data_IF_380222137767
#
_entry.id   IF_380222137767
#
_cell.length_a   1.000
_cell.length_b   1.000
_cell.length_c   1.000
_cell.angle_alpha   90.00
_cell.angle_beta   90.00
_cell.angle_gamma   90.00
#
_symmetry.space_group_name_H-M   'P 1'
#
loop_
_entity.id
_entity.type
_entity.pdbx_description
1 polymer ?
#
# COMPACT_ATOMS: atom_id res chain seq x y z
N UNK A 1 -19.43 -17.71 -14.25
CA UNK A 1 -18.47 -18.58 -14.65
C UNK A 1 -16.83 -17.60 -14.61
N UNK A 2 -16.01 -17.63 -13.52
CA UNK A 2 -15.02 -17.05 -13.76
C UNK A 2 -14.03 -18.32 -13.69
N UNK A 3 -13.23 -18.63 -14.82
CA UNK A 3 -12.42 -19.31 -15.36
C UNK A 3 -11.02 -18.93 -14.54
N UNK A 4 -10.47 -20.33 -14.14
CA UNK A 4 -9.19 -20.08 -13.29
C UNK A 4 -8.05 -19.44 -13.99
N UNK A 5 -7.40 -18.49 -12.92
CA UNK A 5 -6.04 -17.86 -13.75
C UNK A 5 -5.15 -18.93 -13.34
N UNK A 6 -4.82 -19.62 -14.45
CA UNK A 6 -3.98 -20.88 -14.27
C UNK A 6 -2.58 -20.51 -14.52
N UNK A 7 -2.24 -18.95 -14.17
CA UNK A 7 -1.01 -18.51 -14.48
C UNK A 7 -0.28 -17.91 -13.01
N UNK A 8 -0.55 -18.28 -11.95
CA UNK A 8 -0.04 -17.47 -10.16
C UNK A 8 0.97 -18.46 -10.45
N UNK A 9 2.49 -18.10 -10.11
CA UNK A 9 3.84 -18.53 -9.24
C UNK A 9 3.20 -18.40 -7.96
N UNK A 10 3.53 -20.16 -7.34
CA UNK A 10 3.10 -19.86 -5.92
C UNK A 10 4.36 -20.06 -5.51
N UNK A 11 4.71 -19.59 -4.32
CA UNK A 11 5.93 -19.23 -3.33
C UNK A 11 5.37 -19.95 -2.32
N UNK A 12 5.39 -21.42 -2.05
CA UNK A 12 5.46 -22.04 -0.68
C UNK A 12 5.94 -21.73 0.40
N UNK A 13 5.77 -21.81 1.52
CA UNK A 13 6.63 -21.40 2.54
C UNK A 13 7.72 -22.48 3.00
N UNK A 14 7.33 -23.29 2.65
CA UNK A 14 8.27 -24.84 2.89
C UNK A 14 9.66 -24.80 2.15
N UNK A 15 9.31 -23.92 0.52
CA UNK A 15 10.71 -23.33 -0.12
C UNK A 15 11.39 -22.05 0.39
N UNK A 16 11.70 -21.92 1.41
CA UNK A 16 11.74 -20.29 2.18
C UNK A 16 12.94 -20.62 2.57
N UNK A 17 13.98 -21.41 3.10
CA UNK A 17 15.12 -21.69 2.81
C UNK A 17 16.37 -20.85 2.64
N UNK A 18 16.17 -19.89 1.64
CA UNK A 18 16.82 -18.94 1.18
C UNK A 18 17.32 -18.53 2.24
N UNK A 19 19.03 -18.01 2.06
CA UNK A 19 19.99 -17.00 2.30
C UNK A 19 19.10 -15.73 1.71
N UNK A 20 19.30 -14.67 2.78
CA UNK A 20 19.29 -13.50 2.25
C UNK A 20 20.12 -12.52 1.40
N UNK A 21 19.73 -12.48 -0.11
CA UNK A 21 20.74 -11.86 -0.99
C UNK A 21 21.17 -10.30 -0.63
N UNK A 22 22.41 -10.27 -0.80
CA UNK A 22 23.08 -9.45 -0.49
C UNK A 22 23.36 -8.27 -1.67
N UNK A 23 24.03 -6.95 -1.74
CA UNK A 23 23.95 -5.84 -2.45
C UNK A 23 24.95 -7.05 -3.53
N UNK A 24 26.24 -7.25 -3.16
CA UNK A 24 27.23 -8.03 -4.15
C UNK A 24 26.14 -8.80 -4.90
N UNK A 25 25.80 -9.83 -3.91
CA UNK A 25 25.58 -11.13 -5.32
C UNK A 25 24.29 -10.79 -5.79
N UNK A 26 23.59 -9.65 -5.80
CA UNK A 26 22.63 -8.83 -6.89
C UNK A 26 23.29 -8.26 -8.01
N UNK A 27 24.41 -7.88 -7.71
CA UNK A 27 25.47 -7.07 -8.68
C UNK A 27 25.90 -8.34 -9.37
N UNK A 28 26.07 -9.12 -9.04
CA UNK A 28 27.11 -10.55 -9.65
C UNK A 28 25.83 -11.32 -10.75
N UNK A 29 24.43 -11.35 -10.14
CA UNK A 29 23.40 -11.92 -10.95
C UNK A 29 22.96 -10.88 -12.03
N UNK A 30 22.44 -9.53 -11.69
CA UNK A 30 22.50 -8.65 -12.52
C UNK A 30 23.89 -8.84 -13.55
N UNK A 31 24.60 -8.87 -13.36
CA UNK A 31 26.21 -9.13 -14.80
C UNK A 31 25.94 -10.63 -15.42
N UNK A 32 25.61 -11.19 -14.87
CA UNK A 32 25.05 -12.75 -15.51
C UNK A 32 24.26 -12.40 -16.60
N UNK A 33 23.14 -11.91 -16.00
CA UNK A 33 22.10 -11.81 -16.56
C UNK A 33 22.10 -10.61 -17.81
N UNK A 34 23.07 -9.92 -17.94
CA UNK A 34 23.25 -9.19 -19.36
C UNK A 34 23.92 -10.24 -20.24
N UNK A 35 24.85 -10.33 -19.47
CA UNK A 35 26.13 -11.56 -20.30
C UNK A 35 25.31 -12.69 -21.15
N UNK A 36 24.26 -13.57 -19.84
CA UNK A 36 23.73 -14.37 -20.85
C UNK A 36 21.94 -13.90 -21.91
N UNK A 37 21.86 -12.72 -21.41
CA UNK A 37 20.83 -12.18 -22.61
C UNK A 37 21.53 -12.33 -23.66
N UNK A 38 21.49 -12.43 -25.40
CA UNK A 38 21.24 -12.02 -26.13
C UNK A 38 20.86 -10.99 -26.71
N UNK A 39 20.89 -10.24 -27.79
CA UNK A 39 19.80 -8.97 -28.05
C UNK A 39 18.24 -9.52 -28.58
N UNK A 40 17.86 -10.60 -29.03
CA UNK A 40 16.24 -11.19 -28.71
C UNK A 40 15.97 -11.87 -27.99
N UNK A 41 16.42 -11.98 -26.88
CA UNK A 41 16.08 -12.79 -25.76
C UNK A 41 16.98 -12.72 -24.48
N UNK A 42 15.87 -12.10 -23.46
CA UNK A 42 16.14 -11.33 -22.28
C UNK A 42 16.51 -12.87 -21.33
N UNK A 43 17.86 -13.22 -20.35
CA UNK A 43 17.71 -14.28 -19.61
C UNK A 43 17.49 -13.99 -18.47
N UNK A 44 16.97 -14.38 -17.24
CA UNK A 44 16.97 -13.86 -15.56
C UNK A 44 17.85 -14.60 -14.86
N UNK A 45 18.75 -14.15 -14.16
CA UNK A 45 19.39 -14.75 -13.18
C UNK A 45 18.44 -14.85 -11.86
N UNK A 46 18.16 -15.74 -11.37
CA UNK A 46 17.64 -15.95 -9.91
C UNK A 46 16.50 -14.46 -9.86
N UNK A 47 15.72 -14.65 -10.64
CA UNK A 47 14.59 -13.37 -10.94
C UNK A 47 15.45 -12.16 -11.33
N UNK A 48 16.52 -11.98 -11.72
CA UNK A 48 17.26 -10.61 -12.34
C UNK A 48 17.51 -10.92 -13.58
N UNK A 49 17.22 -9.62 -13.92
CA UNK A 49 16.68 -9.41 -15.83
C UNK A 49 18.23 -8.41 -16.41
N UNK A 50 18.40 -7.47 -15.42
CA UNK A 50 19.16 -6.65 -15.87
C UNK A 50 19.42 -5.66 -14.60
N UNK A 51 20.98 -5.04 -14.39
CA UNK A 51 20.71 -4.12 -13.45
C UNK A 51 20.15 -2.88 -14.00
N UNK A 52 19.61 -2.74 -12.39
CA UNK A 52 18.28 -1.79 -11.73
C UNK A 52 19.69 0.04 -12.45
N UNK A 53 19.24 1.35 -13.30
CA UNK A 53 19.39 2.75 -13.58
C UNK A 53 19.92 3.05 -12.00
N UNK A 54 18.71 2.35 -10.90
CA UNK A 54 19.02 3.37 -9.62
C UNK A 54 20.20 2.73 -8.69
N UNK A 55 20.75 1.49 -9.37
CA UNK A 55 21.89 0.58 -8.02
C UNK A 55 22.70 1.98 -7.99
N UNK A 56 23.08 3.03 -8.22
CA UNK A 56 23.80 3.86 -8.16
C UNK A 56 23.74 4.41 -7.30
N UNK A 57 22.27 4.86 -6.91
CA UNK A 57 21.61 5.47 -5.76
C UNK A 57 21.49 4.54 -4.29
N UNK A 58 20.69 3.14 -4.55
CA UNK A 58 20.01 1.93 -3.62
C UNK A 58 20.70 0.88 -3.40
N UNK A 59 21.01 0.42 -2.52
CA UNK A 59 21.48 -1.19 -2.15
C UNK A 59 20.54 -1.98 -2.48
N UNK A 60 20.49 -2.59 -3.47
CA UNK A 60 19.11 -4.08 -3.61
C UNK A 60 19.65 -5.19 -2.70
N UNK A 61 18.87 -5.95 -2.52
CA UNK A 61 17.18 -6.01 -2.17
C UNK A 61 17.14 -4.76 -0.93
N UNK A 62 17.90 -4.70 0.25
CA UNK A 62 17.92 -4.12 1.25
C UNK A 62 17.62 -2.69 1.21
N UNK A 63 17.72 -1.66 0.24
CA UNK A 63 16.93 -0.34 0.38
C UNK A 63 15.76 -0.37 -0.67
N UNK A 64 15.05 -1.55 -1.18
CA UNK A 64 13.97 -1.38 -1.71
C UNK A 64 12.64 -1.79 -0.72
N UNK A 65 12.10 -1.37 -0.58
CA UNK A 65 10.98 -1.70 0.16
C UNK A 65 9.40 -1.97 -0.31
N UNK A 66 9.15 -2.72 0.43
CA UNK A 66 7.87 -3.50 0.38
C UNK A 66 6.83 -2.09 1.29
N UNK A 67 6.02 -1.27 -0.15
CA UNK A 67 5.05 -0.86 0.35
C UNK A 67 3.92 -1.07 1.13
N UNK A 68 3.32 -0.50 2.42
CA UNK A 68 2.37 -1.33 3.33
C UNK A 68 1.24 -0.89 2.44
N UNK A 69 1.02 0.45 1.92
CA UNK A 69 -0.43 0.52 1.15
C UNK A 69 -0.45 0.10 -0.31
N UNK A 70 0.41 -1.10 -0.79
CA UNK A 70 0.29 -1.82 -1.72
C UNK A 70 -0.12 -3.35 -1.35
N UNK A 71 1.34 -4.11 -0.99
CA UNK A 71 1.38 -4.70 -0.26
C UNK A 71 0.03 -5.40 0.97
N UNK A 72 -0.37 -4.35 2.08
CA UNK A 72 -1.20 -4.63 2.90
C UNK A 72 -2.18 -4.83 2.48
N UNK A 73 -2.92 -2.99 2.31
CA UNK A 73 -4.17 -2.55 2.07
C UNK A 73 -4.83 -2.95 1.14
N UNK A 74 -4.13 -2.81 -0.54
CA UNK A 74 -4.85 -2.93 -1.97
C UNK A 74 -4.97 -4.21 -2.43
N UNK A 75 -3.13 -5.22 -1.49
CA UNK A 75 -3.05 -6.27 -1.68
C UNK A 75 -4.03 -7.41 -0.88
N UNK A 76 -3.10 -7.67 0.20
CA UNK A 76 -3.73 -8.96 1.60
C UNK A 76 -5.17 -8.71 1.50
N UNK A 77 -5.61 -7.50 2.04
CA UNK A 77 -6.94 -7.57 2.57
C UNK A 77 -7.84 -7.43 1.84
N UNK A 78 -8.04 -6.96 0.71
CA UNK A 78 -8.51 -7.52 -0.20
C UNK A 78 -9.55 -8.79 -0.58
N UNK A 79 -7.75 -9.56 -1.36
CA UNK A 79 -7.85 -11.08 -1.05
C UNK A 79 -8.19 -11.68 -0.16
N UNK A 80 -7.56 -11.28 1.21
CA UNK A 80 -8.95 -12.31 2.23
C UNK A 80 -10.18 -11.62 2.27
N UNK A 81 -10.73 -10.86 2.55
CA UNK A 81 -11.93 -10.46 2.06
C UNK A 81 -12.91 -11.05 1.63
N UNK A 82 -11.97 -11.42 -0.09
CA UNK A 82 -12.95 -12.15 -0.88
C UNK A 82 -13.38 -13.30 -0.59
N UNK A 83 -12.10 -13.97 0.15
CA UNK A 83 -11.98 -15.21 0.36
C UNK A 83 -13.44 -15.75 1.33
N UNK A 84 -13.55 -14.92 2.22
CA UNK A 84 -14.33 -14.87 3.20
C UNK A 84 -15.73 -14.79 2.69
N UNK A 85 -16.34 -13.44 1.69
CA UNK A 85 -16.96 -13.41 1.13
C UNK A 85 -17.80 -14.55 0.75
N UNK A 86 -17.00 -14.99 -0.09
CA UNK A 86 -17.53 -16.32 -1.11
C UNK A 86 -17.99 -17.70 0.00
N UNK A 87 -17.76 -17.62 1.18
CA UNK A 87 -18.38 -18.44 2.51
C UNK A 87 -19.25 -18.00 2.72
N UNK A 88 -19.51 -16.99 3.05
CA UNK A 88 -20.84 -16.25 3.78
C UNK A 88 -21.82 -16.06 3.09
N UNK A 89 -23.23 -16.46 3.74
CA UNK A 89 -24.65 -16.07 2.64
C UNK A 89 -25.16 -14.46 3.49
N UNK A 90 -26.45 -14.25 2.42
CA UNK A 90 -26.08 -12.86 2.11
C UNK A 90 -26.58 -11.98 3.13
N UNK A 91 -27.20 -12.83 4.49
CA UNK A 91 -27.92 -12.06 5.60
C UNK A 91 -26.62 -11.53 6.13
N UNK A 92 -25.39 -12.29 6.68
CA UNK A 92 -24.00 -12.18 7.26
C UNK A 92 -23.52 -10.67 6.27
N UNK A 93 -23.32 -10.72 5.23
CA UNK A 93 -22.64 -9.42 4.45
C UNK A 93 -23.24 -8.53 4.67
N UNK A 94 -25.09 -8.40 4.78
CA UNK A 94 -26.14 -7.07 4.57
C UNK A 94 -25.31 -7.17 6.36
N UNK A 95 -25.56 -7.58 7.34
CA UNK A 95 -25.05 -7.33 8.60
C UNK A 95 -23.75 -6.85 8.79
N UNK A 96 -22.40 -6.99 8.34
CA UNK A 96 -21.38 -6.74 8.12
C UNK A 96 -21.39 -5.13 7.12
N UNK A 97 -22.24 -5.23 6.37
CA UNK A 97 -22.35 -4.05 5.80
C UNK A 97 -22.99 -2.81 6.47
N UNK A 98 -23.96 -3.08 7.39
CA UNK A 98 -24.83 -1.98 8.25
C UNK A 98 -23.52 -1.78 8.94
N UNK A 99 -22.92 -2.92 9.97
CA UNK A 99 -21.98 -2.71 10.75
C UNK A 99 -20.92 -1.31 10.46
N UNK A 100 -20.54 -1.50 8.96
CA UNK A 100 -19.07 -0.76 8.13
C UNK A 100 -19.87 0.29 8.35
N UNK A 101 -21.20 -0.01 7.92
CA UNK A 101 -21.88 1.83 7.14
C UNK A 101 -21.53 2.76 8.43
N UNK A 102 -22.32 1.78 9.80
CA UNK A 102 -22.78 2.65 11.05
C UNK A 102 -21.41 3.34 11.96
N UNK A 103 -20.41 2.52 11.25
CA UNK A 103 -18.68 2.91 12.79
C UNK A 103 -18.82 4.33 12.89
N UNK A 104 -18.86 3.92 14.28
CA UNK A 104 -18.75 5.56 15.25
C UNK A 104 -16.92 5.58 14.87
N UNK A 105 -16.82 6.31 13.43
CA UNK A 105 -15.10 6.94 13.29
C UNK A 105 -14.70 8.14 14.21
N UNK A 106 -13.53 8.36 14.95
CA UNK A 106 -12.71 10.03 14.49
C UNK A 106 -13.28 10.75 13.88
N UNK A 107 -13.54 11.82 14.06
CA UNK A 107 -13.63 13.16 13.12
C UNK A 107 -12.27 13.49 12.48
N UNK A 108 -11.22 13.01 12.66
CA UNK A 108 -9.96 13.13 11.98
C UNK A 108 -9.84 12.01 10.66
N UNK A 109 -10.17 11.17 11.15
CA UNK A 109 -10.60 9.94 10.17
C UNK A 109 -11.67 10.08 8.91
N UNK A 110 -11.42 10.44 7.72
CA UNK A 110 -12.15 10.77 6.71
C UNK A 110 -12.66 9.86 6.07
N UNK A 111 -13.00 8.12 6.69
CA UNK A 111 -13.07 6.68 6.03
C UNK A 111 -14.86 6.40 6.59
N UNK A 112 -15.46 6.30 5.11
CA UNK A 112 -16.71 5.89 4.91
C UNK A 112 -17.05 4.81 4.18
N UNK A 113 -17.50 3.34 4.81
CA UNK A 113 -17.32 2.31 4.07
C UNK A 113 -19.42 2.33 3.02
N UNK A 114 -19.27 2.99 1.87
CA UNK A 114 -20.58 2.86 0.69
C UNK A 114 -20.87 1.56 0.57
N UNK A 115 -19.66 1.30 -0.13
CA UNK A 115 -19.77 -0.23 -0.68
C UNK A 115 -20.17 -1.25 0.00
N UNK A 116 -20.79 -2.32 -0.39
CA UNK A 116 -20.39 -3.60 0.14
C UNK A 116 -19.03 -4.30 0.40
N UNK A 117 -18.86 -5.32 1.65
CA UNK A 117 -17.56 -5.66 2.03
C UNK A 117 -17.53 -6.82 0.75
N UNK A 118 -18.38 -7.32 -0.55
CA UNK A 118 -17.76 -8.48 -1.28
C UNK A 118 -16.93 -7.05 -2.18
N UNK A 119 -17.20 -5.77 -2.03
CA UNK A 119 -16.42 -5.20 -2.97
C UNK A 119 -14.85 -4.65 -2.67
N UNK A 120 -14.64 -5.53 -1.50
CA UNK A 120 -13.58 -5.43 -1.50
C UNK A 120 -12.28 -4.69 -1.50
N UNK A 121 -12.29 -5.55 -3.20
CA UNK A 121 -11.66 -5.04 -4.30
C UNK A 121 -11.29 -3.35 -4.78
N UNK A 122 -12.24 -2.83 -4.47
CA UNK A 122 -12.72 -1.20 -5.00
C UNK A 122 -12.20 -0.54 -4.03
N UNK A 123 -12.21 -0.96 -2.46
CA UNK A 123 -12.12 -0.21 -1.56
C UNK A 123 -10.51 1.08 -1.70
N UNK A 124 -10.40 2.11 -1.33
CA UNK A 124 -9.71 2.63 -1.23
C UNK A 124 -9.05 2.49 -0.20
N UNK A 125 -7.26 2.40 -0.53
CA UNK A 125 -5.93 2.06 0.43
C UNK A 125 -6.65 2.16 1.87
N UNK A 126 -7.23 3.69 2.02
CA UNK A 126 -7.34 3.97 4.37
C UNK A 126 -8.66 2.91 4.56
N UNK A 127 -9.57 2.73 3.48
CA UNK A 127 -10.51 1.49 4.21
C UNK A 127 -9.76 0.03 4.78
N UNK A 128 -8.81 0.13 3.98
CA UNK A 128 -8.16 -1.55 4.25
C UNK A 128 -7.72 -1.13 5.54
N UNK A 129 -6.58 -0.05 5.12
CA UNK A 129 -5.76 -0.08 6.40
C UNK A 129 -6.63 0.80 8.00
N UNK A 130 -7.99 0.94 7.92
CA UNK A 130 -9.03 1.36 9.31
C UNK A 130 -9.50 -0.21 9.30
N UNK A 131 -9.72 -0.97 8.47
CA UNK A 131 -10.13 -2.38 8.36
C UNK A 131 -9.13 -3.04 9.26
N UNK A 132 -8.05 -3.53 8.66
CA UNK A 132 -6.68 -4.22 9.26
C UNK A 132 -6.57 -3.72 10.81
N UNK A 133 -6.53 -2.69 11.06
CA UNK A 133 -5.60 -1.88 12.24
C UNK A 133 -6.62 -1.76 13.14
N UNK A 134 -7.91 -1.53 12.97
CA UNK A 134 -8.62 -1.21 13.84
C UNK A 134 -9.94 -1.76 14.19
N UNK A 135 -10.74 -2.22 12.83
CA UNK A 135 -12.19 -2.16 13.31
C UNK A 135 -12.70 -3.99 12.06
N UNK A 136 -11.68 -4.56 11.52
CA UNK A 136 -11.69 -5.40 10.78
C UNK A 136 -11.68 -6.66 12.03
N UNK A 137 -11.15 -6.97 12.88
CA UNK A 137 -11.13 -7.58 13.82
C UNK A 137 -12.55 -7.91 14.81
N UNK A 138 -13.04 -6.96 15.24
CA UNK A 138 -14.05 -6.54 16.36
C UNK A 138 -15.63 -6.99 15.24
N UNK A 139 -15.44 -6.70 14.23
CA UNK A 139 -17.01 -6.74 13.11
C UNK A 139 -16.71 -8.48 12.70
N UNK A 140 -15.76 -9.02 12.32
CA UNK A 140 -15.46 -10.44 11.76
C UNK A 140 -15.77 -11.26 12.71
N UNK A 141 -15.12 -10.99 14.53
CA UNK A 141 -15.24 -12.12 15.36
C UNK A 141 -16.69 -13.05 15.31
N UNK A 142 -18.11 -12.25 14.67
CA UNK A 142 -19.26 -12.91 14.92
C UNK A 142 -19.73 -13.79 13.73
N UNK A 143 -19.19 -13.43 12.55
CA UNK A 143 -18.62 -13.65 10.98
C UNK A 143 -17.89 -14.79 10.64
N UNK A 144 -17.01 -15.10 10.62
CA UNK A 144 -16.04 -15.83 10.50
C UNK A 144 -15.62 -17.01 11.46
N UNK A 145 -15.77 -18.59 10.73
CA UNK A 145 -15.42 -19.86 11.33
C UNK A 145 -13.68 -19.70 12.54
N UNK A 146 -14.13 -19.96 13.53
CA UNK A 146 -13.08 -20.03 14.37
C UNK A 146 -11.70 -19.76 13.98
N UNK A 147 -11.66 -20.86 12.68
CA UNK A 147 -9.67 -21.40 12.31
C UNK A 147 -9.73 -19.47 11.91
N UNK A 148 -10.60 -19.33 10.51
CA UNK A 148 -10.18 -18.07 10.08
C UNK A 148 -10.36 -17.04 10.83
N UNK A 149 -10.48 -16.79 11.70
CA UNK A 149 -10.90 -15.31 13.03
C UNK A 149 -9.74 -15.89 13.45
N UNK A 150 -8.89 -16.80 13.76
CA UNK A 150 -8.00 -16.93 14.54
C UNK A 150 -7.02 -16.26 14.07
N UNK A 151 -6.49 -16.89 12.86
CA UNK A 151 -5.83 -16.64 11.63
C UNK A 151 -5.69 -15.21 11.34
N UNK A 152 -7.03 -14.56 11.14
CA UNK A 152 -6.95 -12.78 10.85
C UNK A 152 -6.44 -12.60 12.12
N UNK A 153 -6.96 -12.49 13.34
CA UNK A 153 -6.07 -11.67 14.54
C UNK A 153 -4.52 -12.00 14.55
N UNK A 154 -4.03 -13.06 14.52
CA UNK A 154 -2.37 -13.06 14.08
C UNK A 154 -2.00 -12.06 12.96
N UNK A 155 -2.72 -12.26 11.68
CA UNK A 155 -2.20 -11.20 10.91
C UNK A 155 -2.47 -9.62 11.22
N UNK A 156 -3.78 -9.23 11.80
CA UNK A 156 -4.18 -7.98 12.34
C UNK A 156 -3.21 -7.34 13.23
N UNK A 157 -3.24 -8.37 14.38
CA UNK A 157 -1.90 -7.88 15.54
C UNK A 157 -0.80 -7.84 15.02
N UNK A 158 0.10 -9.08 14.01
CA UNK A 158 1.54 -8.72 13.50
C UNK A 158 1.48 -7.50 12.91
N UNK A 159 0.58 -7.17 12.01
CA UNK A 159 0.32 -5.92 10.85
C UNK A 159 0.29 -4.73 12.23
N UNK A 160 -0.50 -4.30 13.18
CA UNK A 160 -0.32 -3.56 13.73
C UNK A 160 0.83 -3.01 14.58
N UNK A 161 1.34 -3.92 15.05
CA UNK A 161 2.75 -4.00 16.03
C UNK A 161 3.42 -3.76 15.11
N UNK A 162 3.84 -3.79 13.77
CA UNK A 162 4.83 -3.25 12.61
C UNK A 162 4.15 -2.09 12.09
N UNK A 163 3.35 -1.25 12.30
CA UNK A 163 2.51 -0.40 11.73
C UNK A 163 3.32 0.73 12.15
N UNK A 164 3.33 0.70 13.78
CA UNK A 164 4.06 1.70 14.36
C UNK A 164 4.50 1.32 15.92
N UNK A 165 5.73 0.35 15.31
CA UNK A 165 6.47 -0.40 16.55
C UNK A 165 6.87 0.78 17.39
N UNK A 166 6.98 0.73 19.00
CA UNK A 166 7.13 1.08 19.53
C UNK A 166 8.82 0.70 20.48
N UNK A 167 8.86 -0.75 20.43
CA UNK A 167 9.90 -1.22 20.52
C UNK A 167 10.29 -2.15 20.09
N UNK A 168 11.93 -3.23 20.15
CA UNK A 168 12.03 -4.11 19.68
C UNK A 168 11.48 -5.52 19.83
N UNK A 169 11.07 -5.71 21.00
CA UNK A 169 10.20 -6.50 21.38
C UNK A 169 9.13 -6.71 20.50
N UNK A 170 8.34 -5.55 19.77
CA UNK A 170 7.11 -5.63 19.47
C UNK A 170 7.55 -6.01 18.13
N UNK A 171 8.70 -5.95 17.49
CA UNK A 171 8.83 -5.73 16.23
C UNK A 171 8.89 -7.42 15.74
N UNK A 172 9.67 -8.27 16.90
CA UNK A 172 10.24 -9.75 17.54
C UNK A 172 8.99 -10.39 17.37
N UNK A 173 8.01 -9.96 18.17
CA UNK A 173 6.95 -10.81 18.30
C UNK A 173 6.21 -10.76 16.94
N UNK A 174 5.82 -9.79 16.33
CA UNK A 174 5.40 -9.58 15.10
C UNK A 174 6.29 -10.54 13.67
N UNK A 175 7.14 -10.50 14.02
CA UNK A 175 8.10 -11.11 13.08
C UNK A 175 7.57 -12.83 13.55
N UNK A 176 7.66 -13.46 14.28
CA UNK A 176 7.01 -14.86 14.50
C UNK A 176 5.78 -14.64 15.16
N UNK A 177 5.13 -13.51 14.59
CA UNK A 177 3.21 -13.68 14.11
C UNK A 177 3.15 -14.19 12.67
N UNK A 178 3.83 -13.00 11.71
CA UNK A 178 3.81 -13.06 10.54
C UNK A 178 4.13 -14.78 10.25
N UNK A 179 5.54 -14.92 10.92
CA UNK A 179 6.24 -16.47 10.30
C UNK A 179 4.85 -17.55 10.56
N UNK A 180 4.53 -17.27 11.67
CA UNK A 180 3.53 -18.78 11.78
C UNK A 180 2.45 -18.19 10.82
N UNK A 181 1.53 -16.92 10.84
CA UNK A 181 0.67 -16.67 9.93
C UNK A 181 1.11 -17.15 8.37
N UNK A 182 2.32 -16.54 7.81
CA UNK A 182 2.56 -17.45 6.42
C UNK A 182 2.66 -19.19 6.18
N UNK A 183 3.38 -19.70 7.26
CA UNK A 183 3.51 -21.28 7.31
C UNK A 183 2.22 -21.79 7.57
N UNK A 184 1.25 -21.24 7.97
CA UNK A 184 0.11 -22.03 8.30
C UNK A 184 -1.01 -21.52 7.22
N UNK A 185 -0.47 -20.56 6.48
CA UNK A 185 -1.66 -20.15 5.67
C UNK A 185 -2.62 -20.64 4.40
N UNK A 186 -1.98 -21.58 3.55
CA UNK A 186 -1.90 -22.65 2.61
C UNK A 186 -2.79 -23.53 3.36
N UNK A 187 -3.02 -24.43 4.81
CA UNK A 187 -3.93 -25.18 5.17
C UNK A 187 -4.83 -24.20 5.95
N UNK A 188 -4.97 -23.13 6.11
CA UNK A 188 -6.24 -22.41 6.66
C UNK A 188 -7.12 -21.97 4.89
N UNK A 189 -6.68 -21.39 4.16
CA UNK A 189 -6.49 -20.80 3.19
C UNK A 189 -6.54 -21.19 1.18
N UNK A 190 -6.16 -22.77 1.33
CA UNK A 190 -5.69 -23.26 0.63
C UNK A 190 -4.36 -22.78 -0.88
N UNK A 191 -4.14 -23.33 -0.74
CA UNK A 191 -2.51 -22.93 -1.90
C UNK A 191 -2.20 -21.78 -2.56
N UNK A 192 -3.54 -21.80 -3.54
CA UNK A 192 -4.04 -20.38 -3.86
C UNK A 192 -3.46 -19.00 -3.33
N UNK A 193 -3.16 -19.03 -1.78
CA UNK A 193 -3.05 -17.94 -0.69
C UNK A 193 -1.26 -17.43 -0.88
N UNK A 194 -0.28 -19.01 -1.49
CA UNK A 194 0.74 -18.27 -1.64
C UNK A 194 1.67 -18.09 -2.59
N UNK A 195 1.12 -16.83 -2.61
CA UNK A 195 1.56 -15.62 -3.54
C UNK A 195 2.54 -14.88 -3.42
N UNK A 196 3.36 -14.16 -3.80
CA UNK A 196 4.43 -13.31 -4.14
C UNK A 196 4.39 -12.47 -2.80
N UNK A 197 3.16 -12.23 -2.66
CA UNK A 197 2.80 -10.95 -1.14
C UNK A 197 2.39 -11.42 -0.31
N UNK A 198 2.00 -12.72 -0.30
CA UNK A 198 2.36 -13.24 1.02
C UNK A 198 3.42 -13.63 1.63
N UNK A 199 4.51 -13.94 0.67
CA UNK A 199 6.03 -14.43 0.93
C UNK A 199 6.70 -13.16 1.10
N UNK A 200 6.37 -12.14 0.66
CA UNK A 200 6.27 -10.64 0.75
C UNK A 200 6.17 -10.07 2.59
N UNK A 201 5.45 -10.50 3.02
CA UNK A 201 5.01 -10.41 4.41
C UNK A 201 6.33 -10.74 5.54
N UNK A 202 6.82 -11.70 5.19
CA UNK A 202 8.39 -12.71 5.90
C UNK A 202 8.91 -11.32 6.05
N UNK A 203 9.40 -10.57 5.37
CA UNK A 203 10.62 -9.46 5.08
C UNK A 203 10.24 -8.03 5.89
N UNK A 204 8.99 -7.66 6.09
CA UNK A 204 8.46 -6.83 7.08
C UNK A 204 9.05 -6.58 8.54
N UNK A 205 9.24 -7.40 9.02
CA UNK A 205 9.70 -7.21 9.90
C UNK A 205 11.39 -6.47 10.19
N UNK A 206 12.18 -7.50 9.22
CA UNK A 206 13.61 -6.70 9.11
C UNK A 206 13.61 -5.28 8.11
N UNK A 207 12.92 -5.18 7.14
CA UNK A 207 12.41 -3.82 6.75
C UNK A 207 11.92 -2.88 7.63
N UNK A 208 10.60 -2.80 8.76
CA UNK A 208 10.84 -2.37 9.55
C UNK A 208 12.00 -1.58 10.56
N UNK A 209 13.22 -3.32 11.07
CA UNK A 209 14.16 -2.78 11.93
C UNK A 209 14.91 -1.74 11.27
N UNK A 210 15.12 -1.95 9.96
CA UNK A 210 15.83 -0.77 9.24
C UNK A 210 15.25 0.24 8.51
N UNK A 211 14.00 0.54 8.27
CA UNK A 211 14.01 1.76 7.58
C UNK A 211 12.55 2.31 8.77
N UNK A 212 12.19 1.67 9.38
CA UNK A 212 10.82 2.61 10.04
C UNK A 212 9.56 1.75 10.05
N UNK A 213 8.65 2.08 10.71
CA UNK A 213 7.27 1.17 10.90
C UNK A 213 6.83 1.38 9.90
N UNK A 214 5.60 0.65 9.16
CA UNK A 214 5.01 0.56 8.11
C UNK A 214 4.32 1.87 8.03
N UNK A 215 3.69 2.97 8.93
CA UNK A 215 3.05 3.81 8.69
C UNK A 215 4.21 5.13 7.86
N UNK A 216 5.82 5.29 8.47
CA UNK A 216 6.46 5.72 7.76
C UNK A 216 6.63 5.53 5.88
N UNK A 217 7.02 3.76 5.98
CA UNK A 217 7.15 3.48 4.60
C UNK A 217 6.30 2.83 3.60
N UNK A 218 5.06 3.73 4.03
CA UNK A 218 3.92 4.30 3.11
C UNK A 218 3.85 4.62 2.09
N UNK A 219 3.44 4.15 0.86
CA UNK A 219 2.89 5.32 -0.57
C UNK A 219 1.64 6.17 -0.19
N UNK A 220 0.94 6.38 0.88
CA UNK A 220 0.19 6.78 0.86
C UNK A 220 0.41 8.33 0.69
N UNK A 221 1.42 9.27 1.33
CA UNK A 221 2.01 10.63 1.03
C UNK A 221 2.67 11.10 -0.82
N UNK A 222 2.87 9.49 -1.10
CA UNK A 222 3.37 9.83 -2.62
C UNK A 222 2.19 10.16 -3.10
N UNK A 223 1.19 9.16 -3.14
CA UNK A 223 -0.09 9.08 -4.03
C UNK A 223 -1.04 10.23 -3.79
N UNK A 224 -1.21 10.97 -2.55
CA UNK A 224 -1.31 12.01 -2.15
C UNK A 224 -0.96 13.40 -3.23
N UNK A 225 0.42 13.27 -3.32
CA UNK A 225 1.26 14.12 -3.98
C UNK A 225 1.41 14.24 -5.29
N UNK A 226 1.13 13.21 -5.65
CA UNK A 226 1.05 12.69 -7.29
C UNK A 226 -0.18 13.04 -7.45
N UNK A 227 -1.35 13.23 -6.87
CA UNK A 227 -2.65 13.23 -7.11
C UNK A 227 -2.64 14.48 -6.86
N UNK A 228 -2.36 15.58 -6.09
CA UNK A 228 -2.31 16.87 -6.40
C UNK A 228 -1.27 17.63 -7.25
N UNK A 229 0.12 16.89 -7.63
CA UNK A 229 1.19 17.93 -8.83
C UNK A 229 0.08 17.25 -10.13
N UNK A 230 -0.45 16.16 -10.41
CA UNK A 230 -1.36 15.85 -11.61
C UNK A 230 -2.51 16.88 -11.49
N UNK A 231 -3.33 17.69 -10.71
CA UNK A 231 -3.99 18.48 -10.88
C UNK A 231 -3.87 20.06 -11.32
N UNK A 232 -2.16 19.87 -11.59
CA UNK A 232 -1.54 21.82 -11.91
C UNK A 232 -1.41 21.31 -13.35
N UNK A 233 -1.37 20.06 -13.83
CA UNK A 233 -1.66 20.06 -15.38
C UNK A 233 -3.12 19.73 -15.57
N UNK A 234 -3.29 20.81 -16.97
CA UNK A 234 -4.84 21.35 -17.33
C UNK A 234 -5.25 20.93 -18.58
N UNK A 235 -4.08 20.25 -19.33
CA UNK A 235 -4.29 19.95 -20.93
C UNK A 235 -3.26 18.50 -21.14
N UNK A 236 -3.31 17.86 -22.10
CA UNK A 236 -2.48 16.48 -22.57
C UNK A 236 -1.25 17.08 -23.30
N UNK A 237 -0.74 18.27 -23.50
CA UNK A 237 0.11 18.88 -24.21
C UNK A 237 1.18 18.79 -23.59
N UNK A 238 2.49 18.65 -23.13
CA UNK A 238 3.86 18.46 -22.65
C UNK A 238 3.02 19.21 -20.90
N UNK A 239 2.58 18.20 -20.20
CA UNK A 239 2.40 17.94 -18.76
C UNK A 239 3.31 18.45 -17.53
N UNK A 240 4.35 18.16 -18.09
CA UNK A 240 6.10 18.49 -16.89
C UNK A 240 6.11 19.46 -17.50
N UNK A 241 6.10 20.34 -18.07
CA UNK A 241 6.28 21.97 -18.84
C UNK A 241 5.45 22.59 -17.79
N UNK A 242 3.52 22.28 -17.65
CA UNK A 242 2.89 22.67 -17.02
C UNK A 242 3.23 22.59 -15.69
N UNK A 243 3.57 21.66 -14.99
CA UNK A 243 3.77 21.31 -13.57
C UNK A 243 4.80 21.71 -13.52
N UNK A 244 6.24 21.83 -14.13
CA UNK A 244 7.50 22.79 -13.46
C UNK A 244 7.09 24.22 -14.07
N UNK A 245 6.56 24.69 -14.64
CA UNK A 245 6.26 26.08 -14.79
C UNK A 245 4.82 26.86 -13.25
N UNK A 246 4.29 25.45 -12.79
CA UNK A 246 3.54 25.76 -11.58
C UNK A 246 4.34 25.89 -10.36
N UNK A 247 5.12 24.95 -10.40
CA UNK A 247 6.20 24.55 -8.96
C UNK A 247 6.73 26.14 -9.22
N UNK A 248 7.71 26.76 -10.35
CA UNK A 248 8.46 28.30 -10.56
C UNK A 248 7.82 29.11 -9.94
N UNK A 249 6.78 29.15 -10.35
CA UNK A 249 5.60 30.30 -9.94
C UNK A 249 4.73 30.38 -8.87
N UNK A 250 4.89 29.21 -8.16
CA UNK A 250 4.63 29.12 -6.56
C UNK A 250 6.07 29.64 -5.97
N UNK A 251 7.28 28.90 -6.11
CA UNK A 251 8.38 29.30 -5.36
C UNK A 251 8.62 31.22 -5.64
N UNK A 252 8.85 31.21 -7.02
CA UNK A 252 8.16 32.99 -7.11
C UNK A 252 7.67 33.87 -5.78
N UNK A 253 6.42 33.06 -6.27
CA UNK A 253 5.48 34.05 -5.05
C UNK A 253 5.35 33.91 -3.61
N UNK A 254 5.84 32.65 -3.28
CA UNK A 254 6.61 32.42 -1.99
C UNK A 254 7.87 33.09 -1.19
N UNK A 255 8.89 33.00 -2.37
CA UNK A 255 10.42 33.82 -2.14
C UNK A 255 9.80 35.27 -2.21
N UNK A 256 9.49 35.95 -3.27
CA UNK A 256 8.70 36.70 -2.87
C UNK A 256 7.93 37.69 -2.05
N UNK A 257 8.36 37.89 -1.11
CA UNK A 257 7.17 39.07 -0.07
C UNK A 257 6.64 39.97 -0.98
N UNK A 258 5.62 39.89 -2.06
CA UNK A 258 5.03 40.99 -2.46
C UNK A 258 4.31 41.96 -1.04
N UNK A 259 5.47 43.41 -0.56
CA UNK A 259 4.07 44.07 0.14
C UNK A 259 3.35 44.62 -1.07
N UNK A 260 2.25 43.98 -1.21
CA UNK A 260 1.13 44.56 -1.95
C UNK A 260 0.42 45.34 -1.00
N UNK A 261 0.31 46.75 -1.50
CA UNK A 261 0.06 48.16 -0.57
C UNK A 261 -1.51 47.66 -0.35
N UNK A 262 -2.07 47.54 0.59
CA UNK A 262 -3.26 46.89 1.33
C UNK A 262 -4.07 48.25 0.39
N UNK A 263 -3.80 49.11 0.17
CA UNK A 263 -4.85 50.02 0.08
C UNK A 263 -4.91 50.40 -1.26
N UNK A 264 -3.92 49.34 -2.49
CA UNK A 264 -4.23 48.85 -3.46
C UNK A 264 -5.19 47.87 -3.56
N UNK A 265 -5.54 46.84 -3.12
CA UNK A 265 -6.04 46.22 -3.06
C UNK A 265 -7.45 46.47 -2.45
N UNK A 266 -8.54 47.11 -2.04
CA UNK A 266 -9.25 47.75 -1.55
C UNK A 266 -10.22 48.35 -2.93
N UNK A 267 -9.23 49.12 -3.48
CA UNK A 267 -9.50 49.20 -5.11
C UNK A 267 -10.42 48.52 -5.56
N UNK A 268 -10.14 46.86 -5.49
CA UNK A 268 -10.03 46.15 -6.87
C UNK A 268 -11.35 45.16 -6.09
N UNK A 269 -12.18 45.16 -4.62
CA UNK A 269 -12.81 44.74 -3.86
C UNK A 269 -13.76 45.88 -3.93
N UNK A 270 -13.57 47.12 -4.47
CA UNK A 270 -14.78 48.22 -4.27
C UNK A 270 -15.82 47.88 -5.82
N UNK A 271 -14.55 47.82 -6.63
CA UNK A 271 -15.09 47.89 -8.26
C UNK A 271 -16.10 47.06 -8.31
N UNK A 272 -16.16 45.85 -8.08
CA UNK A 272 -16.81 45.04 -7.85
C UNK A 272 -18.18 44.65 -7.29
N UNK A 273 -18.51 45.78 -6.33
CA UNK A 273 -19.31 45.83 -5.42
C UNK A 273 -20.30 46.95 -6.17
N UNK A 274 -19.62 48.10 -6.65
CA UNK A 274 -20.64 49.31 -7.64
C UNK A 274 -20.99 49.05 -8.66
N UNK A 275 -20.88 47.60 -9.29
CA UNK A 275 -21.52 47.20 -10.82
C UNK A 275 -22.55 46.43 -11.17
N UNK A 276 -23.19 45.50 -9.42
CA UNK A 276 -24.06 45.01 -9.47
C UNK A 276 -25.29 45.37 -8.47
N UNK A 277 -25.47 47.33 -8.55
CA UNK A 277 -26.27 48.36 -8.25
C UNK A 277 -26.41 49.80 -8.86
N UNK A 278 -26.39 49.46 -10.40
CA UNK A 278 -26.71 50.45 -11.37
C UNK A 278 -27.43 50.01 -12.36
#
# INVERSE_FOLDING_TARGET
VWSADYNKVLYPYSSNDFVPRTHHEYLIAAKEAVRKSNGSKEVAVNGIKRPSPLLNIFNYPTQIIYDFMHLVCLGHIPSLINRWCSNMNKKAILEIDNKLRNLSIPHNIRVTFLESIQMASHWKAKHSRLFVLHVGVPIMASYLPTLWFSHFIIYSLAIKLLYSPETKQEILLAERLLDFYCRTSSNVYDSSIEIFSLHAHLHLSYQVRLHGGLAHTSAFAFESMIRYIKKKAHGSINPASQIAYWINMRRATQSNKFNLPIDRLINVIQYKYTKDRS
#
